data_IF_298351309551
#
_entry.id   IF_298351309551
#
_cell.length_a   1.000
_cell.length_b   1.000
_cell.length_c   1.000
_cell.angle_alpha   90.00
_cell.angle_beta   90.00
_cell.angle_gamma   90.00
#
_symmetry.space_group_name_H-M   'P 1'
#
loop_
_entity.id
_entity.type
_entity.pdbx_description
1 polymer ?
#
# COMPACT_ATOMS: atom_id res chain seq x y z
N UNK A 1 8.02 2.85 1.67
CA UNK A 1 6.67 3.18 1.10
C UNK A 1 7.32 4.51 0.08
N UNK A 2 6.72 3.84 -1.29
CA UNK A 2 6.98 4.62 -2.74
C UNK A 2 6.00 5.71 -2.68
N UNK A 3 4.46 5.35 -1.97
CA UNK A 3 3.37 6.56 -2.08
C UNK A 3 2.03 6.06 -2.29
N UNK A 4 1.32 7.05 -2.15
CA UNK A 4 -0.64 6.70 -2.34
C UNK A 4 -0.73 6.99 -3.72
N UNK A 5 -1.63 6.26 -4.38
CA UNK A 5 -2.66 6.94 -5.72
C UNK A 5 -3.63 6.97 -5.68
N UNK A 6 -4.73 7.31 -6.35
CA UNK A 6 -6.07 6.97 -5.68
C UNK A 6 -6.72 6.29 -7.06
N UNK A 7 -7.59 5.33 -6.71
CA UNK A 7 -8.29 4.14 -7.50
C UNK A 7 -9.38 4.72 -7.25
N UNK A 8 -9.76 4.57 -8.98
CA UNK A 8 -11.20 5.05 -9.35
C UNK A 8 -12.06 3.91 -8.84
N UNK A 9 -13.62 3.65 -8.00
CA UNK A 9 -13.93 2.32 -8.38
C UNK A 9 -14.61 1.79 -10.01
N UNK A 10 -14.18 0.97 -10.03
CA UNK A 10 -14.02 0.58 -11.45
C UNK A 10 -14.48 -1.26 -11.08
N UNK A 11 -15.08 -2.21 -12.72
CA UNK A 11 -14.75 -3.40 -12.40
C UNK A 11 -13.79 -4.27 -11.54
N UNK A 12 -14.15 -5.31 -10.60
CA UNK A 12 -12.34 -5.44 -10.27
C UNK A 12 -11.21 -6.06 -11.16
N UNK A 13 -11.66 -6.69 -12.61
CA UNK A 13 -10.55 -6.74 -13.55
C UNK A 13 -9.27 -5.77 -14.26
N UNK A 14 -10.62 -4.40 -14.33
CA UNK A 14 -9.76 -3.13 -15.07
C UNK A 14 -9.23 -2.62 -13.72
N UNK A 15 -9.71 -2.58 -12.30
CA UNK A 15 -8.71 -1.86 -11.24
C UNK A 15 -7.46 -2.62 -11.08
N UNK A 16 -7.85 -4.24 -11.17
CA UNK A 16 -6.42 -4.96 -10.72
C UNK A 16 -5.12 -4.75 -11.86
N UNK A 17 -5.85 -4.93 -13.34
CA UNK A 17 -4.56 -3.94 -14.23
C UNK A 17 -4.25 -2.71 -14.69
N UNK A 18 -4.97 -1.74 -14.08
CA UNK A 18 -4.29 -0.50 -13.52
C UNK A 18 -3.10 -0.48 -12.36
N UNK A 19 -3.89 -1.29 -11.49
CA UNK A 19 -2.70 -1.50 -10.35
C UNK A 19 -1.52 -1.60 -10.47
N UNK A 20 -1.35 -2.95 -11.38
CA UNK A 20 0.10 -3.69 -11.96
C UNK A 20 0.44 -2.76 -12.74
N UNK A 21 0.01 -1.77 -13.27
CA UNK A 21 0.59 -1.12 -14.71
C UNK A 21 0.83 -0.07 -13.87
N UNK A 22 0.73 0.21 -12.56
CA UNK A 22 0.85 1.85 -12.02
C UNK A 22 2.38 1.62 -10.76
N UNK A 23 2.28 -0.10 -10.50
CA UNK A 23 3.37 -0.98 -9.54
C UNK A 23 4.55 -1.10 -10.60
N UNK A 24 4.77 -1.52 -11.88
CA UNK A 24 5.16 -1.95 -12.60
C UNK A 24 6.10 -0.09 -13.27
N UNK A 25 5.55 0.57 -13.16
CA UNK A 25 5.38 2.09 -13.88
C UNK A 25 6.59 2.59 -12.59
N UNK A 26 6.15 2.62 -11.57
CA UNK A 26 6.96 2.82 -10.15
C UNK A 26 8.03 2.31 -9.58
N UNK A 27 7.90 1.50 -10.20
CA UNK A 27 9.28 0.64 -9.66
C UNK A 27 10.77 0.60 -9.46
N UNK A 28 11.16 2.03 -10.17
CA UNK A 28 12.20 3.07 -9.79
C UNK A 28 12.33 3.70 -9.33
N UNK A 29 11.03 4.53 -8.53
CA UNK A 29 10.59 5.69 -8.25
C UNK A 29 11.70 5.99 -7.21
N UNK A 30 12.66 7.20 -7.29
CA UNK A 30 13.93 7.28 -6.40
C UNK A 30 13.00 8.06 -5.12
N UNK A 31 11.93 8.70 -5.31
CA UNK A 31 10.86 9.31 -4.05
C UNK A 31 10.02 8.09 -3.01
N UNK A 32 11.11 7.88 -2.14
CA UNK A 32 10.18 6.98 -1.02
C UNK A 32 10.72 6.96 0.28
N UNK A 33 9.78 6.85 1.07
CA UNK A 33 10.27 6.93 2.56
C UNK A 33 10.37 5.72 3.48
N UNK A 34 11.63 5.85 4.04
CA UNK A 34 11.88 4.71 4.85
C UNK A 34 10.45 4.05 5.99
N UNK A 35 10.24 3.03 5.88
CA UNK A 35 9.23 2.43 7.03
C UNK A 35 9.05 0.95 7.56
N UNK A 36 8.54 0.82 8.45
CA UNK A 36 8.43 -0.76 9.14
C UNK A 36 6.72 -0.96 8.83
N UNK A 37 6.22 -2.00 7.97
CA UNK A 37 5.03 -2.66 7.66
C UNK A 37 4.88 -3.60 8.60
N UNK A 38 3.84 -3.69 9.83
CA UNK A 38 3.38 -4.37 11.01
C UNK A 38 1.49 -4.98 10.27
N UNK A 39 2.26 -6.23 10.10
CA UNK A 39 0.65 -6.61 9.91
C UNK A 39 -0.17 -7.38 11.49
N UNK A 40 -1.41 -7.15 11.36
CA UNK A 40 -2.04 -8.06 12.43
C UNK A 40 -3.42 -8.00 12.31
N UNK A 41 -4.34 -9.48 12.57
CA UNK A 41 -5.97 -9.31 12.91
C UNK A 41 -6.55 -8.45 12.81
N UNK A 42 -6.15 -7.14 13.34
CA UNK A 42 -6.86 -5.87 13.69
C UNK A 42 -6.70 -4.96 11.79
N UNK A 43 -5.22 -5.43 11.19
CA UNK A 43 -5.25 -4.65 10.08
C UNK A 43 -3.52 -4.50 9.72
N UNK A 44 -3.15 -3.34 8.90
CA UNK A 44 -1.90 -3.15 8.51
C UNK A 44 -1.57 -1.26 9.12
N UNK A 45 -0.33 -1.49 10.01
CA UNK A 45 0.36 -0.60 10.66
C UNK A 45 1.44 -0.06 9.57
N UNK A 46 1.61 1.26 9.60
CA UNK A 46 2.61 1.75 9.34
C UNK A 46 3.41 2.78 10.29
N UNK A 47 4.82 2.37 10.66
CA UNK A 47 5.59 3.50 11.07
C UNK A 47 6.58 3.99 10.26
N UNK A 48 7.78 5.07 11.25
CA UNK A 48 8.36 5.62 10.42
C UNK A 48 9.48 4.47 10.34
N UNK A 49 10.84 4.75 10.29
CA UNK A 49 11.79 4.11 9.91
C UNK A 49 12.46 3.48 11.00
N UNK A 50 12.39 4.31 12.31
CA UNK A 50 12.66 3.71 13.59
C UNK A 50 11.81 3.10 14.32
N UNK A 51 10.54 2.88 13.46
CA UNK A 51 9.20 2.30 14.12
C UNK A 51 8.46 2.92 15.36
N UNK A 52 8.91 3.93 15.95
CA UNK A 52 8.75 4.79 16.93
C UNK A 52 7.32 5.75 16.68
N UNK A 53 7.09 6.31 15.65
CA UNK A 53 6.06 7.09 15.21
C UNK A 53 5.28 6.22 13.86
N UNK A 54 3.29 6.06 14.49
CA UNK A 54 2.73 5.19 14.06
C UNK A 54 1.96 6.67 12.57
N UNK A 55 2.30 6.41 11.39
CA UNK A 55 2.29 7.41 10.30
C UNK A 55 1.13 6.71 9.70
N UNK A 56 0.30 5.46 9.46
CA UNK A 56 -0.78 5.39 9.11
C UNK A 56 -1.47 3.69 9.93
N UNK A 57 -2.83 3.61 9.81
CA UNK A 57 -3.21 2.62 10.43
C UNK A 57 -3.96 1.75 9.44
N UNK A 58 -4.76 0.99 8.81
CA UNK A 58 -5.90 0.69 8.09
C UNK A 58 -6.42 -0.72 9.25
N UNK A 59 -7.64 -0.26 9.00
CA UNK A 59 -8.71 -1.73 10.17
C UNK A 59 -8.40 -2.59 8.65
N UNK A 60 -8.01 -4.06 9.04
CA UNK A 60 -8.35 -5.66 8.07
C UNK A 60 -9.29 -4.92 7.14
N UNK A 61 -11.02 -4.27 7.65
CA UNK A 61 -12.03 -4.14 7.02
C UNK A 61 -11.87 -3.40 5.73
N UNK A 62 -11.53 -2.25 5.81
CA UNK A 62 -11.34 -1.58 5.13
C UNK A 62 -10.27 -1.53 3.74
N UNK A 63 -9.36 -2.45 4.12
CA UNK A 63 -8.72 -3.53 2.86
C UNK A 63 -9.33 -4.32 2.04
N UNK A 64 -9.34 -3.79 0.67
CA UNK A 64 -10.17 -3.83 -0.46
C UNK A 64 -9.56 -5.23 -1.50
N UNK A 65 -7.85 -5.22 -1.36
CA UNK A 65 -7.17 -5.62 -2.37
C UNK A 65 -6.04 -5.37 -1.73
N UNK A 66 -5.00 -6.93 -2.10
CA UNK A 66 -3.77 -6.40 -1.66
C UNK A 66 -2.56 -7.40 -3.10
N UNK A 67 -1.83 -7.47 -3.27
CA UNK A 67 -0.97 -8.04 -4.34
C UNK A 67 0.33 -7.68 -4.03
N UNK A 68 1.10 -8.25 -4.81
CA UNK A 68 2.30 -8.22 -4.82
C UNK A 68 3.55 -8.74 -6.10
N UNK A 69 4.63 -7.80 -6.63
CA UNK A 69 5.41 -8.27 -7.47
C UNK A 69 6.78 -8.54 -6.45
N UNK A 70 7.01 -9.68 -6.51
CA UNK A 70 8.19 -10.09 -6.24
C UNK A 70 9.59 -10.26 -6.99
N UNK A 71 9.43 -10.42 -8.23
CA UNK A 71 10.30 -9.60 -9.02
C UNK A 71 10.68 -7.85 -9.05
N UNK A 72 9.97 -7.42 -8.69
CA UNK A 72 10.32 -5.85 -8.06
C UNK A 72 10.52 -5.31 -6.94
N UNK A 73 10.19 -6.45 -6.00
CA UNK A 73 10.23 -6.45 -4.50
C UNK A 73 9.12 -5.23 -3.88
N UNK A 74 7.85 -5.64 -5.00
CA UNK A 74 7.04 -4.95 -4.65
C UNK A 74 5.87 -5.39 -3.67
N UNK A 75 5.23 -4.76 -2.87
CA UNK A 75 3.86 -4.90 -2.23
C UNK A 75 3.20 -3.85 -2.25
N UNK A 76 1.69 -4.14 -2.08
CA UNK A 76 0.61 -2.84 -2.23
C UNK A 76 -0.64 -3.54 -1.66
N UNK A 77 -0.81 -2.31 -0.72
CA UNK A 77 -2.68 -2.92 -0.80
C UNK A 77 -3.59 -1.32 -1.09
N UNK A 78 -4.88 -1.88 -1.36
CA UNK A 78 -6.07 -1.22 -2.01
C UNK A 78 -6.72 -0.78 -0.47
N UNK A 79 -6.94 0.28 0.21
CA UNK A 79 -7.76 0.59 1.12
C UNK A 79 -8.57 2.07 1.21
N UNK A 80 -10.03 2.45 1.83
CA UNK A 80 -10.50 3.63 2.53
C UNK A 80 -9.66 4.45 3.35
N UNK A 81 -8.82 5.74 3.19
CA UNK A 81 -8.40 6.47 4.39
C UNK A 81 -9.03 6.47 5.62
N UNK A 82 -8.71 6.19 6.67
CA UNK A 82 -9.22 6.57 7.84
C UNK A 82 -9.98 7.98 8.16
N UNK A 83 -9.53 8.40 7.40
CA UNK A 83 -9.58 9.98 7.37
C UNK A 83 -10.16 11.01 6.26
N UNK A 84 -10.59 10.00 4.75
CA UNK A 84 -10.35 10.76 3.68
C UNK A 84 -12.13 10.21 3.38
N UNK A 85 -12.20 10.97 1.97
CA UNK A 85 -13.53 10.64 1.55
C UNK A 85 -14.10 9.02 1.29
N UNK A 86 -15.25 8.84 1.98
CA UNK A 86 -15.59 7.45 2.17
C UNK A 86 -16.01 6.55 0.95
N UNK A 87 -15.92 7.51 -0.04
CA UNK A 87 -15.97 7.17 -1.45
C UNK A 87 -14.58 6.57 -2.35
N UNK A 88 -13.63 7.13 -1.65
CA UNK A 88 -12.21 7.08 -1.94
C UNK A 88 -11.08 6.03 -1.38
N UNK A 89 -11.00 5.37 -2.35
CA UNK A 89 -9.97 4.46 -2.34
C UNK A 89 -8.34 4.47 -2.58
N UNK A 90 -7.78 4.35 -2.03
CA UNK A 90 -6.00 4.45 -2.69
C UNK A 90 -5.21 2.77 -2.39
N UNK A 91 -4.73 2.64 -3.31
CA UNK A 91 -3.46 2.20 -3.57
C UNK A 91 -2.11 2.08 -2.94
N UNK A 92 -1.67 1.86 -1.45
CA UNK A 92 -0.44 2.33 -1.06
C UNK A 92 0.69 1.09 -1.32
N UNK A 93 1.73 1.56 -1.87
CA UNK A 93 2.58 1.05 -2.58
C UNK A 93 4.42 1.21 -1.53
N UNK A 94 4.86 -0.53 -1.87
CA UNK A 94 5.87 -0.22 -0.86
C UNK A 94 6.63 -0.99 -1.79
N UNK A 95 8.10 -1.06 -1.51
CA UNK A 95 9.27 -1.58 -2.62
C UNK A 95 10.21 -1.94 -1.34
N UNK A 96 10.78 -3.05 -0.82
CA UNK A 96 11.62 -3.17 0.29
C UNK A 96 11.72 -4.97 0.37
N UNK A 97 13.48 -5.28 0.23
CA UNK A 97 13.89 -6.61 0.62
C UNK A 97 14.08 -6.95 1.82
N UNK A 98 13.55 -6.89 2.89
CA UNK A 98 14.07 -7.05 3.78
C UNK A 98 12.71 -7.54 4.95
N UNK A 99 12.21 -8.86 5.56
CA UNK A 99 11.56 -9.33 6.15
C UNK A 99 12.03 -8.58 7.48
N UNK A 100 11.37 -8.05 8.37
CA UNK A 100 11.92 -7.68 9.30
C UNK A 100 11.08 -8.98 10.72
N UNK A 101 11.30 -9.42 11.26
CA UNK A 101 10.47 -10.06 12.34
C UNK A 101 9.38 -9.62 13.09
#
# INVERSE_FOLDING_TARGET
YVGSFPVKEADSRRRVWIIEEQMRFLKDCPRRRAVILKFCLQGVKMYDAEGETLLMAHALRRIQYTTCRPEDLQFAFVSRNPRGPANQLFCHLFVGGQPSE
#
